data_IF_823625012493
#
_entry.id   IF_823625012493
#
_cell.length_a   1.000
_cell.length_b   1.000
_cell.length_c   1.000
_cell.angle_alpha   90.00
_cell.angle_beta   90.00
_cell.angle_gamma   90.00
#
_symmetry.space_group_name_H-M   'P 1'
#
loop_
_entity.id
_entity.type
_entity.pdbx_description
1 polymer ?
#
# COMPACT_ATOMS: atom_id res chain seq x y z
N UNK A 1 27.86 64.20 44.36
CA UNK A 1 28.62 63.33 45.26
C UNK A 1 27.76 62.26 44.94
N UNK A 2 27.86 61.64 44.28
CA UNK A 2 26.78 59.63 44.20
C UNK A 2 25.67 59.42 44.41
N UNK A 3 24.90 58.63 43.53
CA UNK A 3 24.68 57.65 43.21
C UNK A 3 23.74 57.21 41.87
N UNK A 4 24.18 57.29 41.29
CA UNK A 4 22.97 56.33 39.85
C UNK A 4 22.57 54.98 40.39
N UNK A 5 21.79 54.92 39.91
CA UNK A 5 20.89 53.50 39.93
C UNK A 5 20.04 53.25 38.75
N UNK A 6 20.53 52.43 37.81
CA UNK A 6 19.54 52.16 36.54
C UNK A 6 19.48 51.04 36.71
N UNK A 7 18.15 50.56 37.05
CA UNK A 7 17.38 49.14 36.75
C UNK A 7 17.25 48.55 36.17
N UNK A 8 17.89 47.79 35.45
CA UNK A 8 17.62 46.82 34.03
C UNK A 8 16.30 45.97 34.56
N UNK A 9 15.06 46.31 33.47
CA UNK A 9 14.63 45.27 33.39
C UNK A 9 14.96 44.06 32.49
N UNK A 10 15.37 43.18 33.15
CA UNK A 10 15.52 41.96 32.62
C UNK A 10 14.43 41.14 31.33
N UNK A 11 14.80 41.15 30.31
CA UNK A 11 13.45 40.74 29.58
C UNK A 11 13.66 38.97 29.31
N UNK A 12 12.71 38.15 30.20
CA UNK A 12 12.90 37.02 29.92
C UNK A 12 12.42 36.08 28.53
N UNK A 13 13.40 36.26 27.38
CA UNK A 13 12.99 35.55 26.45
C UNK A 13 12.47 34.35 26.55
N UNK A 14 10.93 34.02 26.70
CA UNK A 14 10.35 32.63 26.95
C UNK A 14 10.50 32.14 25.23
N UNK A 15 11.75 31.07 24.92
CA UNK A 15 11.40 30.54 23.93
C UNK A 15 10.31 29.49 23.52
N UNK A 16 9.31 30.00 22.57
CA UNK A 16 8.28 29.09 22.34
C UNK A 16 8.86 28.35 21.11
N UNK A 17 9.02 26.92 22.07
CA UNK A 17 9.26 25.75 21.17
C UNK A 17 8.10 25.46 20.06
N UNK A 18 8.02 25.59 18.89
CA UNK A 18 7.02 25.51 18.06
C UNK A 18 7.33 23.72 17.73
N UNK A 19 6.60 22.80 18.29
CA UNK A 19 6.39 21.35 18.06
C UNK A 19 5.84 21.45 16.36
N UNK A 20 6.79 20.83 15.88
CA UNK A 20 6.63 20.94 14.38
C UNK A 20 5.63 19.47 14.28
N UNK A 21 4.71 19.27 14.38
CA UNK A 21 3.98 17.52 14.06
C UNK A 21 4.76 17.40 12.78
N UNK A 22 5.30 16.41 12.70
CA UNK A 22 5.79 15.27 11.68
C UNK A 22 4.27 14.84 11.35
N UNK A 23 3.97 14.96 10.00
CA UNK A 23 2.58 14.08 9.57
C UNK A 23 3.72 13.59 8.97
N UNK A 24 3.29 12.16 9.61
CA UNK A 24 3.90 10.64 8.89
C UNK A 24 2.99 10.92 7.33
N UNK A 25 4.03 10.81 6.33
CA UNK A 25 3.30 10.40 4.98
C UNK A 25 2.49 9.04 5.42
N UNK A 26 1.26 9.02 4.69
CA UNK A 26 0.67 7.68 4.70
C UNK A 26 0.50 7.10 3.22
N UNK A 27 1.15 5.94 2.67
CA UNK A 27 1.28 5.45 1.53
C UNK A 27 -0.46 5.96 0.93
N UNK A 28 -0.39 6.45 -0.13
CA UNK A 28 -1.88 6.51 -0.74
C UNK A 28 -2.24 5.12 -1.62
N UNK A 29 -3.43 4.93 -1.45
CA UNK A 29 -4.12 3.76 -2.03
C UNK A 29 -4.47 4.46 -3.38
N UNK A 30 -3.67 3.21 -4.20
CA UNK A 30 -3.95 3.34 -6.06
C UNK A 30 -5.42 2.53 -6.33
N UNK A 31 -5.11 1.55 -5.81
CA UNK A 31 -6.10 0.47 -6.51
C UNK A 31 -6.79 -0.11 -5.48
N UNK A 32 -7.54 -1.03 -5.24
CA UNK A 32 -8.40 -2.09 -3.87
C UNK A 32 -9.39 -3.00 -4.88
N UNK A 33 -8.68 -4.08 -4.68
CA UNK A 33 -9.40 -5.15 -5.38
C UNK A 33 -10.10 -5.70 -4.24
N UNK A 34 -11.74 -5.35 -4.12
CA UNK A 34 -12.89 -5.99 -3.12
C UNK A 34 -12.49 -5.67 -1.92
N UNK A 35 -11.30 -4.90 -1.49
CA UNK A 35 -11.05 -4.88 0.08
C UNK A 35 -10.09 -6.67 0.35
N UNK A 36 -10.10 -6.00 2.15
CA UNK A 36 -9.61 -7.03 2.78
C UNK A 36 -10.92 -8.11 2.55
N UNK A 37 -10.59 -9.98 2.45
CA UNK A 37 -11.04 -11.27 2.79
C UNK A 37 -12.42 -11.05 4.34
N UNK A 38 -13.31 -11.71 4.07
CA UNK A 38 -13.98 -12.16 5.22
C UNK A 38 -13.84 -13.24 6.04
N UNK A 39 -14.08 -13.38 7.05
CA UNK A 39 -13.66 -14.96 7.66
C UNK A 39 -14.97 -15.84 6.66
N UNK A 40 -14.06 -17.03 6.55
CA UNK A 40 -14.10 -18.35 5.71
C UNK A 40 -14.10 -17.93 4.26
N UNK A 41 -12.83 -16.96 4.04
CA UNK A 41 -13.01 -16.94 2.20
C UNK A 41 -12.01 -18.26 1.93
N UNK A 42 -12.25 -18.23 0.68
CA UNK A 42 -11.78 -19.29 0.01
C UNK A 42 -10.25 -18.81 -0.99
N UNK A 43 -9.62 -19.19 -1.63
CA UNK A 43 -8.33 -19.09 -1.89
C UNK A 43 -7.80 -19.94 -3.14
N UNK A 44 -6.64 -19.67 -3.73
CA UNK A 44 -6.38 -20.30 -4.53
C UNK A 44 -4.79 -20.65 -4.53
N UNK A 45 -3.97 -21.76 -4.72
CA UNK A 45 -2.50 -21.92 -4.69
C UNK A 45 -1.72 -21.28 -4.83
N UNK A 46 -0.96 -20.71 -4.84
CA UNK A 46 0.40 -19.65 -5.48
C UNK A 46 1.38 -20.12 -5.36
N UNK A 47 2.13 -21.45 -5.10
CA UNK A 47 3.02 -22.42 -4.73
C UNK A 47 3.21 -23.36 -5.88
N UNK A 48 2.28 -23.37 -6.69
CA UNK A 48 2.01 -24.15 -7.76
C UNK A 48 1.66 -23.54 -8.97
N UNK A 49 0.79 -22.90 -9.06
CA UNK A 49 0.63 -21.67 -9.68
C UNK A 49 0.83 -20.97 -10.08
N UNK A 50 1.37 -19.58 -10.91
CA UNK A 50 0.91 -17.97 -10.86
C UNK A 50 -0.36 -17.37 -11.41
N UNK A 51 -0.71 -16.75 -10.35
CA UNK A 51 -1.97 -16.52 -10.62
C UNK A 51 -1.73 -14.98 -10.76
N UNK A 52 -2.77 -14.45 -11.66
CA UNK A 52 -3.19 -13.25 -12.29
C UNK A 52 -4.16 -12.79 -12.08
N UNK A 53 -4.81 -11.23 -11.80
CA UNK A 53 -6.20 -11.14 -11.59
C UNK A 53 -5.52 -9.47 -12.25
N UNK A 54 -6.74 -9.18 -12.78
CA UNK A 54 -7.01 -7.78 -13.53
C UNK A 54 -6.91 -7.18 -12.48
N UNK A 55 -5.98 -5.19 -12.68
CA UNK A 55 -7.05 -4.07 -11.81
C UNK A 55 -7.19 -2.72 -13.09
N UNK A 56 -7.73 -1.84 -13.28
CA UNK A 56 -7.43 -0.52 -14.28
C UNK A 56 -7.22 0.76 -13.04
N UNK A 57 -5.91 1.74 -13.37
CA UNK A 57 -5.76 3.17 -13.15
C UNK A 57 -6.16 3.84 -14.01
N UNK A 58 -7.05 4.80 -13.57
CA UNK A 58 -7.47 5.62 -14.15
C UNK A 58 -7.13 7.04 -14.61
N UNK A 59 -5.79 7.09 -14.33
CA UNK A 59 -4.66 8.15 -14.44
C UNK A 59 -3.24 7.46 -14.46
N UNK A 60 -1.93 8.34 -14.67
CA UNK A 60 -1.02 7.80 -14.71
C UNK A 60 -0.64 8.04 -12.97
N UNK A 61 -0.31 6.69 -12.62
CA UNK A 61 0.25 5.76 -10.98
C UNK A 61 1.48 5.78 -11.33
N UNK A 62 2.04 5.70 -10.17
CA UNK A 62 3.86 5.76 -9.80
C UNK A 62 3.23 4.56 -8.36
N UNK A 63 3.64 3.14 -8.38
CA UNK A 63 3.27 1.78 -7.86
C UNK A 63 4.25 1.78 -7.73
N UNK A 64 4.42 1.61 -6.09
CA UNK A 64 5.58 1.18 -5.20
C UNK A 64 5.43 -0.15 -4.34
N UNK A 65 4.24 -0.14 -3.29
CA UNK A 65 3.78 -1.07 -2.63
C UNK A 65 2.45 -1.91 -3.07
N UNK A 66 2.22 -3.23 -2.20
CA UNK A 66 1.17 -3.97 -2.43
C UNK A 66 0.83 -4.76 -0.93
N UNK A 67 -0.57 -4.88 -0.96
CA UNK A 67 -1.07 -5.31 0.12
C UNK A 67 -1.81 -6.94 -0.85
N UNK A 68 -1.66 -7.86 -0.51
CA UNK A 68 -2.66 -9.26 -0.48
C UNK A 68 -3.06 -9.94 0.70
N UNK A 69 -3.84 -10.59 0.63
CA UNK A 69 -4.36 -11.88 1.60
C UNK A 69 -4.11 -13.15 1.59
N UNK A 70 -3.17 -13.86 1.99
CA UNK A 70 -2.76 -14.89 1.65
C UNK A 70 -3.33 -16.07 3.12
N UNK A 71 -2.76 -17.41 3.13
CA UNK A 71 -2.38 -18.32 4.11
C UNK A 71 -1.40 -19.25 3.76
N UNK A 72 -1.04 -19.82 4.76
CA UNK A 72 -0.12 -21.39 4.70
C UNK A 72 -1.31 -22.54 4.96
N UNK A 73 -1.60 -23.58 4.55
CA UNK A 73 -2.43 -24.35 4.96
C UNK A 73 -2.37 -25.35 6.21
N UNK A 74 -1.05 -25.89 6.51
CA UNK A 74 -0.60 -26.70 7.93
C UNK A 74 -0.46 -25.43 8.94
N UNK A 75 0.16 -24.38 8.14
CA UNK A 75 0.74 -23.58 9.10
C UNK A 75 1.61 -21.69 8.40
N UNK A 76 1.15 -20.70 8.96
CA UNK A 76 1.44 -19.84 8.96
C UNK A 76 3.03 -19.54 8.34
N UNK A 77 3.93 -20.30 8.24
CA UNK A 77 5.45 -20.43 7.79
C UNK A 77 5.11 -21.12 6.26
N UNK A 78 4.34 -22.21 6.35
CA UNK A 78 4.22 -22.54 4.68
C UNK A 78 3.80 -21.49 3.41
N UNK A 79 3.39 -20.31 4.30
CA UNK A 79 4.02 -19.31 2.90
C UNK A 79 5.28 -18.61 3.64
N UNK A 80 6.09 -18.82 2.46
CA UNK A 80 7.22 -18.40 2.00
C UNK A 80 7.63 -16.59 2.67
N UNK A 81 8.32 -15.98 3.82
CA UNK A 81 9.17 -15.20 3.45
C UNK A 81 9.58 -14.24 2.45
N UNK A 82 8.99 -14.65 1.06
CA UNK A 82 9.82 -14.28 0.01
C UNK A 82 8.64 -14.47 -1.15
N UNK A 83 7.71 -13.25 -1.59
CA UNK A 83 6.82 -13.26 -2.80
C UNK A 83 7.32 -13.06 -3.97
N UNK A 84 7.32 -13.49 -5.04
CA UNK A 84 7.34 -13.24 -6.04
C UNK A 84 6.26 -12.73 -7.15
N UNK A 85 6.10 -11.56 -7.70
CA UNK A 85 5.15 -10.67 -8.61
C UNK A 85 5.47 -10.36 -9.73
N UNK A 86 4.42 -10.08 -10.59
CA UNK A 86 4.89 -9.56 -11.74
C UNK A 86 3.50 -8.58 -12.41
N UNK A 87 3.65 -7.76 -13.06
CA UNK A 87 2.75 -6.97 -13.68
C UNK A 87 2.91 -6.64 -15.50
N UNK A 88 1.61 -7.34 -16.15
CA UNK A 88 1.70 -7.71 -17.26
C UNK A 88 0.75 -6.36 -17.90
N UNK A 89 0.86 -6.17 -18.92
CA UNK A 89 -0.40 -5.32 -20.30
C UNK A 89 -1.76 -6.46 -20.19
N UNK A 90 -3.06 -5.22 -20.33
CA UNK A 90 -3.62 -6.55 -21.10
C UNK A 90 -3.69 -6.19 -22.45
N UNK A 91 -4.13 -7.63 -22.68
CA UNK A 91 -4.33 -8.59 -23.79
C UNK A 91 -5.65 -8.78 -23.83
N UNK A 92 -6.37 -7.58 -24.57
CA UNK A 92 -8.11 -7.74 -24.28
C UNK A 92 -8.70 -8.95 -23.57
N UNK A 93 -8.89 -8.39 -22.35
CA UNK A 93 -9.27 -9.37 -21.27
C UNK A 93 -8.19 -10.32 -20.92
N UNK A 94 -7.42 -10.96 -20.94
CA UNK A 94 -5.98 -12.01 -21.30
C UNK A 94 -4.82 -11.25 -20.84
N UNK A 95 -3.83 -12.02 -19.79
CA UNK A 95 -2.76 -11.84 -19.59
C UNK A 95 -1.78 -11.46 -20.67
N UNK A 96 -1.55 -10.34 -20.55
CA UNK A 96 -0.81 -9.66 -22.36
C UNK A 96 1.13 -9.73 -21.71
N UNK A 97 1.67 -9.00 -22.31
CA UNK A 97 3.61 -8.63 -22.46
C UNK A 97 3.41 -8.04 -20.83
N UNK A 98 4.44 -9.24 -20.41
CA UNK A 98 5.33 -8.75 -19.15
C UNK A 98 6.10 -6.97 -19.04
N UNK A 99 5.31 -6.30 -18.22
CA UNK A 99 5.85 -4.97 -18.14
C UNK A 99 7.13 -5.02 -17.01
N UNK A 100 7.03 -5.77 -15.67
CA UNK A 100 8.02 -5.68 -14.59
C UNK A 100 7.61 -6.84 -13.90
N UNK A 101 8.49 -7.34 -13.37
CA UNK A 101 8.87 -8.35 -12.42
C UNK A 101 9.66 -8.30 -11.14
N UNK A 102 9.36 -8.95 -10.46
CA UNK A 102 10.49 -9.17 -8.79
C UNK A 102 10.24 -9.64 -8.06
N UNK A 103 11.31 -9.69 -6.89
CA UNK A 103 10.63 -10.42 -5.85
C UNK A 103 11.16 -9.59 -4.31
N UNK A 104 9.82 -9.99 -3.69
CA UNK A 104 10.27 -9.50 -2.22
C UNK A 104 10.53 -10.00 -1.50
N UNK A 105 11.75 -9.89 -0.48
CA UNK A 105 12.35 -11.11 -0.14
C UNK A 105 12.24 -10.66 1.90
N UNK A 106 11.22 -9.59 1.96
CA UNK A 106 11.54 -9.26 3.08
C UNK A 106 9.76 -8.56 3.87
N UNK A 107 8.86 -8.88 2.84
CA UNK A 107 7.51 -9.21 3.01
C UNK A 107 7.13 -9.03 4.36
N UNK A 108 6.00 -8.53 5.02
CA UNK A 108 5.85 -8.41 6.49
C UNK A 108 4.15 -9.17 6.73
N UNK A 109 3.98 -10.07 7.32
CA UNK A 109 2.82 -11.51 7.26
C UNK A 109 2.41 -10.37 8.50
N UNK A 110 0.92 -10.02 8.40
CA UNK A 110 0.17 -9.60 9.94
C UNK A 110 -0.83 -10.83 9.84
N UNK A 111 -1.06 -11.40 11.42
CA UNK A 111 -2.45 -11.95 11.25
C UNK A 111 -3.53 -11.35 11.34
N UNK A 112 -4.98 -11.47 10.31
CA UNK A 112 -6.16 -10.76 10.58
C UNK A 112 -7.00 -11.32 11.48
N UNK A 113 -6.64 -12.21 12.32
CA UNK A 113 -7.79 -12.91 13.18
C UNK A 113 -8.83 -13.30 12.35
N UNK A 114 -8.39 -13.73 10.63
CA UNK A 114 -9.81 -14.10 10.37
C UNK A 114 -9.34 -15.73 9.97
N UNK A 115 -10.25 -16.61 9.24
CA UNK A 115 -10.23 -17.84 9.46
C UNK A 115 -10.42 -18.29 7.50
N UNK A 116 -9.57 -19.09 7.10
CA UNK A 116 -10.20 -19.55 5.43
C UNK A 116 -11.63 -20.20 5.80
N UNK A 117 -11.88 -20.78 4.85
CA UNK A 117 -12.77 -21.79 4.71
C UNK A 117 -12.16 -23.21 4.75
N UNK A 118 -10.94 -23.42 5.12
CA UNK A 118 -9.94 -24.51 4.99
C UNK A 118 -9.72 -24.55 6.74
N UNK A 119 -9.42 -23.78 7.23
CA UNK A 119 -9.38 -23.43 9.04
C UNK A 119 -8.10 -22.83 9.11
N UNK A 120 -7.48 -22.30 8.07
CA UNK A 120 -6.22 -21.67 8.31
C UNK A 120 -6.11 -20.20 8.53
N UNK A 121 -5.35 -19.68 9.45
CA UNK A 121 -5.14 -17.92 9.53
C UNK A 121 -5.17 -17.39 8.18
N UNK A 122 -5.76 -16.63 7.75
CA UNK A 122 -5.55 -15.55 6.54
C UNK A 122 -4.76 -14.40 7.48
N UNK A 123 -3.78 -14.33 6.42
CA UNK A 123 -2.52 -13.40 6.66
C UNK A 123 -2.91 -12.05 5.63
N UNK A 124 -2.32 -10.84 6.40
CA UNK A 124 -2.20 -9.69 5.45
C UNK A 124 -0.47 -9.77 5.30
N UNK A 125 -0.51 -9.66 4.29
CA UNK A 125 1.03 -9.48 3.29
C UNK A 125 1.44 -7.70 2.90
N UNK A 126 2.03 -7.39 3.63
CA UNK A 126 2.72 -6.27 2.75
C UNK A 126 3.54 -6.38 2.59
N UNK A 127 4.58 -5.65 1.39
CA UNK A 127 5.35 -5.48 0.34
C UNK A 127 5.85 -4.43 -0.30
N UNK A 128 7.08 -4.69 -1.23
CA UNK A 128 7.28 -3.50 -2.03
C UNK A 128 7.66 -3.77 -3.70
N UNK A 129 7.54 -3.39 -4.12
CA UNK A 129 7.91 -3.57 -5.98
C UNK A 129 9.73 -3.45 -5.83
N UNK A 130 10.58 -3.19 -4.78
CA UNK A 130 11.63 -2.61 -5.21
C UNK A 130 12.30 -1.47 -5.62
N UNK A 131 11.50 -1.18 -6.94
CA UNK A 131 11.54 -0.03 -7.52
C UNK A 131 9.72 0.47 -7.76
N UNK A 132 10.17 1.76 -8.25
CA UNK A 132 8.83 2.90 -8.99
C UNK A 132 8.56 1.83 -10.62
N UNK A 133 7.00 1.03 -10.26
CA UNK A 133 6.39 0.87 -11.34
C UNK A 133 5.97 2.06 -12.16
N UNK A 134 6.20 2.74 -12.86
CA UNK A 134 5.44 4.06 -13.85
C UNK A 134 3.88 3.63 -14.47
N UNK A 135 2.81 3.40 -14.48
CA UNK A 135 1.88 2.70 -15.39
C UNK A 135 1.12 3.85 -15.54
N UNK A 136 0.99 4.10 -17.11
CA UNK A 136 -0.58 5.10 -17.15
C UNK A 136 -1.60 4.88 -17.01
N UNK A 137 -2.69 5.57 -17.12
CA UNK A 137 -4.32 5.40 -17.18
C UNK A 137 -4.43 3.70 -18.54
N UNK A 138 -4.93 2.85 -17.57
CA UNK A 138 -5.16 1.78 -18.31
C UNK A 138 -5.60 0.62 -17.36
N UNK A 139 -5.89 -0.69 -18.27
CA UNK A 139 -6.00 -2.41 -17.69
C UNK A 139 -5.06 -2.89 -17.60
N UNK A 140 -4.21 -3.64 -16.31
CA UNK A 140 -3.01 -4.47 -16.70
C UNK A 140 -3.71 -5.40 -15.29
N UNK A 141 -2.77 -6.73 -15.80
CA UNK A 141 -2.56 -7.68 -14.63
C UNK A 141 -1.47 -7.81 -13.70
N UNK A 142 -1.67 -7.89 -12.60
CA UNK A 142 -1.59 -8.25 -11.29
C UNK A 142 -0.82 -9.73 -10.59
N UNK A 143 0.00 -10.37 -11.08
CA UNK A 143 0.76 -12.05 -10.31
C UNK A 143 1.28 -12.32 -9.24
N UNK A 144 1.25 -12.70 -8.35
CA UNK A 144 1.75 -12.84 -7.27
C UNK A 144 2.36 -14.69 -6.71
N UNK A 145 3.04 -15.02 -6.46
CA UNK A 145 3.36 -16.24 -6.33
C UNK A 145 4.37 -16.84 -4.37
N UNK A 146 4.23 -17.67 -4.98
CA UNK A 146 5.19 -17.86 -3.31
C UNK A 146 6.67 -18.32 -3.72
N UNK A 147 7.55 -17.37 -3.08
CA UNK A 147 8.28 -17.71 -3.61
C UNK A 147 9.02 -16.69 -4.78
N UNK A 148 10.41 -16.95 -5.01
CA UNK A 148 10.98 -15.81 -6.02
C UNK A 148 10.45 -16.01 -7.25
N UNK A 149 10.06 -15.27 -8.01
CA UNK A 149 9.84 -15.13 -9.76
C UNK A 149 10.49 -15.70 -10.30
N UNK A 150 10.18 -16.22 -11.22
CA UNK A 150 10.89 -17.52 -11.90
C UNK A 150 12.20 -18.57 -11.22
N UNK A 151 11.98 -18.63 -10.41
CA UNK A 151 12.10 -20.29 -9.36
C UNK A 151 11.06 -21.13 -9.80
N UNK A 152 11.72 -22.18 -9.37
CA UNK A 152 10.81 -23.57 -9.42
C UNK A 152 10.08 -23.40 -8.64
N UNK A 153 8.68 -23.65 -8.54
CA UNK A 153 7.56 -24.08 -7.61
C UNK A 153 7.99 -24.90 -6.54
N UNK A 154 7.98 -24.85 -5.38
CA UNK A 154 8.43 -25.56 -4.04
C UNK A 154 7.44 -26.63 -3.91
N UNK A 155 6.25 -26.37 -4.58
CA UNK A 155 4.67 -27.24 -3.95
C UNK A 155 4.62 -26.76 -2.51
N UNK A 156 4.70 -25.73 -2.05
CA UNK A 156 4.50 -25.63 -0.84
C UNK A 156 2.54 -25.54 -0.57
N UNK A 157 2.05 -25.12 0.05
CA UNK A 157 0.78 -24.90 0.33
C UNK A 157 -0.18 -23.85 1.07
N UNK A 158 0.66 -22.71 -0.16
CA UNK A 158 0.22 -21.43 -0.08
C UNK A 158 -0.66 -20.63 -0.69
N UNK A 159 -1.96 -20.44 -0.23
CA UNK A 159 -2.59 -19.57 -1.28
C UNK A 159 -3.07 -18.38 -1.11
N UNK A 160 -3.34 -18.06 -2.38
CA UNK A 160 -4.29 -16.56 -2.35
C UNK A 160 -5.66 -16.15 -2.69
N UNK A 161 -6.10 -15.34 -1.38
CA UNK A 161 -7.50 -15.30 -1.15
C UNK A 161 -8.46 -14.90 -2.20
N UNK A 162 -10.09 -14.73 -2.47
CA UNK A 162 -11.04 -14.25 -3.21
C UNK A 162 -12.55 -13.78 -2.53
N UNK A 163 -13.25 -13.35 -2.91
CA UNK A 163 -14.15 -13.34 -2.84
C UNK A 163 -14.91 -13.79 -3.95
N UNK A 164 -15.94 -14.99 -3.61
CA UNK A 164 -16.49 -15.75 -4.67
C UNK A 164 -17.71 -14.66 -5.34
N UNK A 165 -17.80 -14.12 -3.95
CA UNK A 165 -18.89 -13.21 -4.34
C UNK A 165 -19.44 -11.98 -5.71
N UNK A 166 -18.12 -11.44 -5.89
CA UNK A 166 -17.84 -10.93 -7.23
C UNK A 166 -16.40 -10.92 -8.09
N UNK A 167 -16.43 -11.12 -9.52
CA UNK A 167 -15.73 -10.82 -10.50
C UNK A 167 -16.16 -9.24 -10.42
N UNK A 168 -14.62 -8.58 -10.40
CA UNK A 168 -14.40 -7.21 -11.32
C UNK A 168 -13.61 -7.42 -12.04
N UNK A 169 -13.57 -6.69 -13.39
CA UNK A 169 -12.85 -7.19 -14.17
C UNK A 169 -12.76 -8.23 -14.75
N UNK A 170 -11.86 -8.92 -15.72
CA UNK A 170 -11.86 -10.09 -16.01
C UNK A 170 -12.05 -11.14 -15.36
N UNK A 171 -11.73 -12.37 -15.29
CA UNK A 171 -11.97 -13.53 -15.26
C UNK A 171 -10.13 -13.64 -14.81
N UNK A 172 -9.81 -13.87 -13.56
CA UNK A 172 -8.57 -14.57 -12.97
C UNK A 172 -8.03 -15.20 -13.80
N UNK A 173 -6.87 -15.19 -14.05
CA UNK A 173 -5.76 -16.49 -15.07
C UNK A 173 -4.79 -16.58 -14.01
N UNK A 174 -4.81 -18.37 -14.08
CA UNK A 174 -3.68 -19.53 -13.43
C UNK A 174 -2.85 -19.88 -14.62
N UNK A 175 -2.16 -20.24 -14.55
CA UNK A 175 -1.12 -21.14 -14.97
C UNK A 175 0.72 -21.68 -14.33
N UNK A 176 0.71 -23.11 -15.02
CA UNK A 176 2.33 -23.24 -14.66
C UNK A 176 3.39 -22.33 -15.38
N UNK A 177 3.02 -21.68 -16.11
CA UNK A 177 3.69 -20.54 -16.41
C UNK A 177 3.39 -19.23 -16.67
N UNK A 178 4.42 -19.04 -15.30
CA UNK A 178 4.80 -17.79 -14.35
C UNK A 178 4.40 -16.60 -16.02
N UNK A 179 5.13 -16.78 -17.13
CA UNK A 179 5.32 -15.30 -17.93
C UNK A 179 4.42 -15.16 -18.45
N UNK A 180 3.39 -15.95 -18.70
CA UNK A 180 2.21 -16.07 -19.37
C UNK A 180 0.66 -16.54 -18.66
N UNK A 181 0.66 -16.31 -17.64
CA UNK A 181 -0.76 -17.15 -17.51
C UNK A 181 -2.25 -16.40 -17.98
N UNK A 182 -2.23 -18.03 -18.79
CA UNK A 182 -3.61 -18.18 -19.60
C UNK A 182 -5.10 -18.84 -19.66
N UNK A 183 -4.73 -19.90 -18.35
CA UNK A 183 -6.19 -20.54 -17.84
C UNK A 183 -6.94 -19.92 -17.74
N UNK A 184 -8.30 -19.92 -17.82
CA UNK A 184 -9.12 -19.18 -17.09
C UNK A 184 -9.45 -20.14 -15.96
N UNK A 185 -9.65 -19.53 -14.77
CA UNK A 185 -9.96 -19.91 -13.31
C UNK A 185 -11.08 -19.72 -13.32
N UNK A 186 -12.00 -20.61 -14.19
CA UNK A 186 -13.33 -19.82 -13.87
C UNK A 186 -14.16 -20.26 -12.78
N UNK A 187 -13.77 -21.02 -11.50
CA UNK A 187 -14.50 -21.02 -10.48
C UNK A 187 -14.20 -19.72 -9.47
N UNK A 188 -13.49 -19.43 -9.93
CA UNK A 188 -12.75 -18.23 -8.91
C UNK A 188 -12.92 -17.06 -8.74
N UNK A 189 -13.53 -16.31 -7.82
CA UNK A 189 -13.86 -14.71 -7.86
C UNK A 189 -12.21 -13.88 -7.71
N UNK A 190 -12.43 -12.79 -7.79
CA UNK A 190 -11.45 -11.49 -7.69
C UNK A 190 -10.74 -11.57 -6.67
N UNK A 191 -8.96 -11.97 -6.60
CA UNK A 191 -8.34 -11.43 -5.68
C UNK A 191 -8.55 -10.41 -5.00
N UNK A 192 -8.01 -10.45 -3.46
CA UNK A 192 -7.67 -9.56 -2.43
C UNK A 192 -6.51 -8.94 -2.52
N UNK A 193 -6.21 -7.71 -3.21
CA UNK A 193 -5.31 -7.16 -3.13
C UNK A 193 -5.41 -5.34 -3.23
N UNK A 194 -4.59 -4.76 -2.64
CA UNK A 194 -4.02 -3.20 -3.22
C UNK A 194 -3.04 -2.80 -3.61
N UNK A 195 -3.00 -2.14 -3.88
CA UNK A 195 -1.93 -1.33 -4.54
C UNK A 195 -1.42 0.08 -3.85
N UNK A 196 -0.15 0.52 -4.02
CA UNK A 196 -0.25 2.08 -3.35
C UNK A 196 1.03 2.33 -3.83
N UNK A 197 1.16 4.39 -3.68
CA UNK A 197 2.38 4.81 -4.30
C UNK A 197 2.45 5.19 -2.55
N UNK A 198 3.87 4.96 -2.14
CA UNK A 198 4.64 5.64 -0.99
C UNK A 198 5.65 6.09 -1.14
N UNK A 199 5.65 6.55 -2.70
CA UNK A 199 7.05 8.26 -2.88
C UNK A 199 6.71 8.96 -1.76
N UNK A 200 7.70 9.20 -0.98
CA UNK A 200 8.05 10.08 0.09
C UNK A 200 7.28 11.23 -0.51
N UNK A 201 5.95 11.47 -0.40
CA UNK A 201 5.29 12.75 -0.34
C UNK A 201 6.03 13.90 0.58
N UNK A 202 6.95 14.02 0.52
CA UNK A 202 7.94 15.83 1.27
C UNK A 202 6.80 16.18 1.26
N UNK A 203 5.98 16.12 2.66
CA UNK A 203 4.39 17.46 2.83
C UNK A 203 5.49 18.67 3.03
N UNK A 204 6.34 18.98 2.14
CA UNK A 204 6.79 20.35 2.70
C UNK A 204 5.56 21.50 3.24
N UNK A 205 5.44 21.85 4.52
CA UNK A 205 4.46 22.94 4.93
C UNK A 205 4.05 23.87 3.78
N UNK A 206 2.67 23.86 3.29
CA UNK A 206 2.78 25.27 2.63
C UNK A 206 2.65 26.06 3.12
N UNK A 207 3.87 27.48 2.84
CA UNK A 207 3.86 28.61 3.53
C UNK A 207 1.97 29.28 3.86
N UNK A 208 1.42 29.01 3.45
CA UNK A 208 -0.04 30.07 3.08
C UNK A 208 -0.57 29.46 4.64
N UNK A 209 -0.75 28.57 5.41
CA UNK A 209 -0.97 28.54 6.71
C UNK A 209 -0.25 29.00 8.02
N UNK A 210 0.76 29.17 7.71
CA UNK A 210 1.39 30.27 9.04
C UNK A 210 0.98 31.43 9.06
N UNK A 211 0.88 32.32 7.84
CA UNK A 211 0.58 33.51 7.31
C UNK A 211 -0.96 33.66 7.97
N UNK A 212 -2.16 33.22 7.94
CA UNK A 212 -3.24 32.63 8.33
C UNK A 212 -3.32 33.50 9.86
N UNK A 213 -2.66 32.75 10.75
CA UNK A 213 -2.68 32.72 12.16
C UNK A 213 -1.92 34.02 12.74
N UNK A 214 -1.00 34.63 11.74
CA UNK A 214 -0.22 35.96 12.23
C UNK A 214 -1.06 37.54 11.93
N UNK A 215 -2.03 37.05 11.05
CA UNK A 215 -3.00 38.21 10.06
C UNK A 215 -4.31 38.31 11.61
N UNK A 216 -4.56 37.41 12.55
CA UNK A 216 -5.63 37.82 13.07
C UNK A 216 -5.19 37.95 14.71
N UNK A 217 -3.96 38.24 14.84
CA UNK A 217 -3.23 38.41 16.03
C UNK A 217 -2.93 40.22 16.19
N UNK A 218 -2.85 40.46 15.28
CA UNK A 218 -2.12 41.99 14.85
C UNK A 218 -3.86 42.78 14.51
N UNK A 219 -4.90 42.91 14.65
CA UNK A 219 -5.93 43.60 14.86
C UNK A 219 -6.16 43.77 16.13
N UNK A 220 -6.03 42.92 17.31
CA UNK A 220 -6.88 43.00 18.28
C UNK A 220 -5.53 44.49 19.14
N UNK A 221 -4.20 44.23 19.00
CA UNK A 221 -3.36 44.83 19.33
C UNK A 221 -4.02 46.54 19.18
N UNK A 222 -4.26 46.81 18.53
CA UNK A 222 -4.25 48.60 17.64
C UNK A 222 -5.61 49.41 18.45
N UNK A 223 -6.55 48.02 18.79
CA UNK A 223 -7.54 49.08 19.91
C UNK A 223 -7.53 49.44 20.89
N UNK A 224 -6.67 49.16 21.30
CA UNK A 224 -6.21 48.67 22.99
C UNK A 224 -5.41 50.47 23.16
N UNK A 225 -5.29 51.21 22.66
CA UNK A 225 -4.54 52.74 22.84
C UNK A 225 -4.95 53.69 22.21
N UNK A 226 -6.34 54.28 22.78
CA UNK A 226 -7.09 55.13 22.67
C UNK A 226 -8.29 55.29 23.63
N UNK A 227 -7.50 55.46 24.99
CA UNK A 227 -8.44 56.13 26.11
C UNK A 227 -7.84 55.91 27.01
N UNK A 228 -7.49 57.24 27.48
CA UNK A 228 -6.29 57.38 29.26
C UNK A 228 -5.70 58.45 28.65
#
# INVERSE_FOLDING_TARGET
MNQTTLTALTLMGGSVTLLLGTNSAQAALIYDNIGAPLDGSNAMNISDFAMADDFTVTEAVDLTDFTFWAFGLDNDSDLSDSIGWAIFNNNPGAVGSLIASGTDSTVTKTDTGLDSVLGANILRVDGDFGSTINLTAGTYWISFRDGAWGSAFDVTSAFWTFSQASIVGSQPRADFDEVNPTFPNRNNGSRNFQLFDNSDVATTPEPGTLLGLLAVGSIGALIRRKKG
#
